data_IF_910691083439
#
_entry.id   IF_910691083439
#
_cell.length_a   1.000
_cell.length_b   1.000
_cell.length_c   1.000
_cell.angle_alpha   90.00
_cell.angle_beta   90.00
_cell.angle_gamma   90.00
#
_symmetry.space_group_name_H-M   'P 1'
#
loop_
_entity.id
_entity.type
_entity.pdbx_description
1 polymer ?
#
# COMPACT_ATOMS: atom_id res chain seq x y z
N UNK A 1 11.26 -5.52 -8.48
CA UNK A 1 10.60 -5.88 -9.05
C UNK A 1 9.42 -5.37 -9.20
N UNK A 2 8.50 -4.31 -9.82
CA UNK A 2 7.23 -4.37 -10.19
C UNK A 2 6.68 -5.47 -10.83
N UNK A 3 5.81 -6.14 -9.98
CA UNK A 3 5.18 -7.93 -10.30
C UNK A 3 3.83 -7.09 -11.23
N UNK A 4 4.04 -7.81 -12.84
CA UNK A 4 2.90 -7.77 -14.20
C UNK A 4 1.48 -8.01 -13.44
N UNK A 5 1.27 -8.87 -12.07
CA UNK A 5 0.13 -9.30 -11.47
C UNK A 5 0.32 -8.25 -10.41
N UNK A 6 -0.96 -7.91 -9.95
CA UNK A 6 -1.05 -7.61 -8.65
C UNK A 6 -1.28 -8.48 -7.61
N UNK A 7 0.14 -9.13 -6.84
CA UNK A 7 0.57 -10.40 -6.17
C UNK A 7 0.12 -9.48 -4.71
N UNK A 8 -0.56 -10.21 -4.10
CA UNK A 8 -1.07 -10.68 -2.96
C UNK A 8 0.01 -10.30 -2.04
N UNK A 9 0.53 -11.49 -1.97
CA UNK A 9 2.04 -11.83 -1.29
C UNK A 9 3.01 -10.23 -1.53
N UNK A 10 3.10 -9.60 -2.61
CA UNK A 10 3.63 -8.59 -2.96
C UNK A 10 3.55 -7.03 -1.50
N UNK A 11 2.13 -6.73 -1.88
CA UNK A 11 1.12 -6.28 -1.19
C UNK A 11 1.68 -6.47 0.11
N UNK A 12 1.25 -7.53 0.99
CA UNK A 12 1.01 -8.38 2.41
C UNK A 12 2.79 -7.94 3.13
N UNK A 13 3.77 -8.12 1.95
CA UNK A 13 5.68 -7.74 2.07
C UNK A 13 5.97 -6.57 2.39
N UNK A 14 4.87 -5.47 1.54
CA UNK A 14 5.29 -4.46 1.38
C UNK A 14 4.62 -3.42 2.92
N UNK A 15 3.70 -4.13 3.17
CA UNK A 15 2.74 -3.12 4.39
C UNK A 15 4.18 -4.02 6.08
N UNK A 16 4.14 -5.09 5.82
CA UNK A 16 4.74 -5.67 7.19
C UNK A 16 5.80 -4.62 7.38
N UNK A 17 6.70 -4.51 6.19
CA UNK A 17 7.73 -3.76 6.30
C UNK A 17 7.66 -2.09 6.27
N UNK A 18 6.89 -1.90 5.92
CA UNK A 18 6.05 -0.22 6.14
C UNK A 18 6.00 -0.29 7.49
N UNK A 19 5.21 -0.81 8.19
CA UNK A 19 4.54 -0.54 9.43
C UNK A 19 5.47 -0.84 10.18
N UNK A 20 6.72 -2.05 9.97
CA UNK A 20 7.70 -2.31 10.75
C UNK A 20 8.55 -0.91 10.68
N UNK A 21 8.44 -0.57 9.64
CA UNK A 21 9.76 1.18 9.86
C UNK A 21 9.28 2.10 10.43
N UNK A 22 8.25 2.09 9.55
CA UNK A 22 7.17 3.66 10.01
C UNK A 22 5.86 3.56 11.51
N UNK A 23 5.72 2.77 11.75
CA UNK A 23 4.37 2.51 13.01
C UNK A 23 3.33 1.97 12.10
N UNK A 24 1.87 1.83 13.04
CA UNK A 24 1.06 1.64 12.82
C UNK A 24 0.10 3.24 12.06
N UNK A 25 -0.08 3.03 10.65
CA UNK A 25 -0.91 4.46 9.89
C UNK A 25 -2.37 4.12 10.84
N UNK A 26 -2.83 5.26 10.88
CA UNK A 26 -4.49 5.31 11.63
C UNK A 26 -5.37 5.30 10.33
N UNK A 27 -4.69 5.82 9.03
CA UNK A 27 -5.49 5.58 7.96
C UNK A 27 -4.30 5.36 6.62
N UNK A 28 -5.28 4.57 5.93
CA UNK A 28 -4.53 4.31 4.18
C UNK A 28 -5.24 4.65 3.66
N UNK A 29 -4.44 5.30 2.56
CA UNK A 29 -5.31 5.71 1.04
C UNK A 29 -5.06 4.56 -0.08
N UNK A 30 -5.75 3.51 -0.44
CA UNK A 30 -4.96 2.82 -1.36
C UNK A 30 -5.87 2.51 -3.14
N UNK A 31 -5.00 2.64 -4.28
CA UNK A 31 -5.75 2.48 -5.56
C UNK A 31 -6.57 1.61 -5.44
N UNK A 32 -7.75 1.41 -6.23
CA UNK A 32 -8.41 0.08 -6.60
C UNK A 32 -7.79 -1.40 -6.60
N UNK A 33 -6.82 -1.35 -6.46
CA UNK A 33 -6.20 -2.92 -6.29
C UNK A 33 -6.49 -3.51 -5.15
N UNK A 34 -7.00 -4.90 -5.48
CA UNK A 34 -7.98 -5.74 -4.91
C UNK A 34 -6.40 -6.12 -3.90
N UNK A 35 -5.27 -6.44 -4.46
CA UNK A 35 -4.25 -6.88 -3.55
C UNK A 35 -4.16 -5.91 -2.24
N UNK A 36 -3.77 -4.66 -2.25
CA UNK A 36 -3.55 -3.52 -1.59
C UNK A 36 -4.87 -3.60 -0.42
N UNK A 37 -5.93 -3.89 -0.59
CA UNK A 37 -7.24 -4.22 -0.07
C UNK A 37 -7.44 -5.01 0.96
N UNK A 38 -7.10 -6.27 0.62
CA UNK A 38 -6.63 -7.61 0.78
C UNK A 38 -6.10 -7.55 1.87
N UNK A 39 -4.93 -7.15 1.89
CA UNK A 39 -3.34 -7.18 2.53
C UNK A 39 -3.50 -6.10 4.29
N UNK A 40 -4.49 -5.14 3.65
CA UNK A 40 -4.72 -4.20 4.93
C UNK A 40 -6.09 -4.85 5.87
N UNK A 41 -7.13 -5.38 4.85
CA UNK A 41 -8.25 -6.20 5.71
C UNK A 41 -7.37 -7.09 6.76
N UNK A 42 -6.12 -7.80 6.37
CA UNK A 42 -5.73 -9.31 7.33
C UNK A 42 -5.21 -8.68 8.07
N UNK A 43 -4.05 -7.00 7.53
CA UNK A 43 -3.98 -6.47 8.81
C UNK A 43 -4.63 -5.71 10.04
N UNK A 44 -6.31 -5.44 9.83
CA UNK A 44 -7.17 -5.26 10.74
C UNK A 44 -7.75 -6.39 11.06
N UNK A 45 -7.91 -7.73 10.65
CA UNK A 45 -8.51 -8.80 11.10
C UNK A 45 -7.92 -9.28 12.29
N UNK A 46 -6.06 -8.91 12.08
CA UNK A 46 -4.57 -9.48 13.27
C UNK A 46 -5.20 -8.24 14.42
N UNK A 47 -5.56 -7.31 14.38
CA UNK A 47 -5.54 -6.31 15.35
C UNK A 47 -6.64 -6.17 15.64
N UNK A 48 -8.06 -7.28 15.47
CA UNK A 48 -8.79 -7.24 15.83
C UNK A 48 -8.93 -8.80 16.65
N UNK A 49 -8.13 -9.31 16.69
CA UNK A 49 -7.93 -11.05 17.19
C UNK A 49 -7.12 -10.27 18.65
N UNK A 50 -6.39 -9.32 18.00
CA UNK A 50 -5.36 -8.90 19.45
C UNK A 50 -5.80 -8.31 20.32
N UNK A 51 -7.58 -7.55 19.96
CA UNK A 51 -8.10 -7.17 21.14
C UNK A 51 -7.79 -5.49 20.96
N UNK A 52 -7.04 -4.95 20.54
CA UNK A 52 -6.53 -3.31 19.80
C UNK A 52 -7.04 -2.74 19.13
N UNK A 53 -7.59 -3.59 18.00
CA UNK A 53 -8.74 -2.93 16.77
C UNK A 53 -9.33 -1.80 17.19
N UNK A 54 -9.89 -1.17 18.01
CA UNK A 54 -10.74 -0.32 18.71
C UNK A 54 -9.54 1.03 18.83
N UNK A 55 -8.66 0.58 18.84
CA UNK A 55 -7.42 1.84 19.73
C UNK A 55 -6.70 1.85 18.14
N UNK A 56 -6.53 1.00 17.42
CA UNK A 56 -5.00 1.05 16.54
C UNK A 56 -5.62 0.19 15.13
N UNK A 57 -7.11 0.35 14.45
CA UNK A 57 -7.63 -0.05 13.85
C UNK A 57 -7.02 0.95 12.55
N UNK A 58 -6.79 0.42 11.45
CA UNK A 58 -6.29 0.99 10.06
C UNK A 58 -7.93 1.68 9.35
N UNK A 59 -8.19 3.01 9.08
CA UNK A 59 -9.12 2.91 8.05
C UNK A 59 -8.54 3.31 6.55
N UNK A 60 -9.40 1.85 5.57
CA UNK A 60 -8.95 1.69 4.52
C UNK A 60 -10.02 3.04 3.63
N UNK A 61 -9.06 4.06 2.77
CA UNK A 61 -9.87 4.64 2.63
C UNK A 61 -9.43 4.60 0.33
N UNK A 62 -10.59 4.85 -0.25
CA UNK A 62 -10.39 5.26 -1.67
C UNK A 62 -10.58 6.22 -2.33
N UNK A 63 -9.69 7.49 -1.97
CA UNK A 63 -10.24 9.03 -2.47
C UNK A 63 -9.87 8.92 -3.95
N UNK A 64 -10.64 9.56 -4.64
CA UNK A 64 -10.05 9.84 -6.61
C UNK A 64 -9.30 10.70 -6.17
N UNK A 65 -9.18 11.92 -5.32
CA UNK A 65 -8.60 12.92 -5.81
C UNK A 65 -7.36 12.44 -4.73
N UNK A 66 -6.79 11.83 -3.68
CA UNK A 66 -5.45 11.05 -2.82
C UNK A 66 -5.19 10.19 -3.90
N UNK A 67 -6.27 9.58 -4.95
CA UNK A 67 -5.52 8.87 -5.85
C UNK A 67 -4.14 9.23 -6.66
N UNK A 68 -4.85 10.61 -7.31
CA UNK A 68 -4.85 11.24 -8.49
C UNK A 68 -3.04 12.12 -7.82
N UNK A 69 -3.12 12.02 -6.47
CA UNK A 69 -1.44 12.29 -5.84
C UNK A 69 -0.80 11.55 -5.90
N UNK A 70 -0.91 10.33 -5.32
CA UNK A 70 -0.92 8.85 -5.81
C UNK A 70 0.28 8.24 -6.87
N UNK A 71 -0.85 8.72 -7.85
CA UNK A 71 -0.77 8.26 -9.25
C UNK A 71 0.46 9.60 -9.43
N UNK A 72 1.03 11.09 -9.42
CA UNK A 72 1.56 11.74 -9.88
C UNK A 72 2.90 11.14 -9.39
N UNK A 73 2.80 10.96 -7.79
CA UNK A 73 4.20 10.52 -7.03
C UNK A 73 4.80 9.34 -8.35
N UNK A 74 4.10 8.55 -8.77
CA UNK A 74 4.53 7.33 -8.86
C UNK A 74 5.23 7.86 -10.47
N UNK A 75 4.51 8.82 -11.30
CA UNK A 75 5.21 9.40 -12.52
C UNK A 75 6.13 10.05 -12.22
N UNK A 76 6.59 10.72 -11.55
CA UNK A 76 7.83 11.87 -10.85
C UNK A 76 9.06 10.64 -10.39
N UNK A 77 8.82 9.27 -10.12
CA UNK A 77 9.56 8.27 -9.64
C UNK A 77 9.64 7.56 -11.30
N UNK A 78 8.76 7.15 -11.91
CA UNK A 78 9.25 6.85 -13.63
C UNK A 78 9.79 7.86 -14.10
N UNK A 79 9.61 9.24 -13.96
CA UNK A 79 10.33 10.13 -14.66
C UNK A 79 11.95 10.01 -14.53
N UNK A 80 12.16 9.79 -13.20
CA UNK A 80 13.93 9.70 -12.59
C UNK A 80 14.59 8.45 -13.21
N UNK A 81 13.59 7.79 -12.99
CA UNK A 81 14.41 6.01 -12.94
C UNK A 81 14.45 5.59 -14.77
N UNK A 82 13.56 6.19 -15.94
CA UNK A 82 13.52 5.71 -16.97
C UNK A 82 14.78 5.83 -18.37
N UNK A 83 15.87 7.26 -17.65
CA UNK A 83 17.07 7.40 -18.15
C UNK A 83 18.25 6.38 -17.72
N UNK A 84 18.06 5.61 -16.51
CA UNK A 84 18.68 4.61 -16.20
C UNK A 84 18.59 3.44 -16.34
N UNK A 85 17.43 2.79 -17.18
CA UNK A 85 16.99 1.79 -17.78
C UNK A 85 17.69 1.47 -18.85
N UNK A 86 17.90 0.36 -19.67
CA UNK A 86 18.46 -0.32 -21.21
C UNK A 86 16.82 0.40 -21.58
N UNK A 87 17.35 1.18 -23.17
CA UNK A 87 16.39 0.94 -24.09
C UNK A 87 16.04 -0.36 -24.71
N UNK A 88 15.26 -0.76 -24.86
CA UNK A 88 14.41 -2.08 -25.14
C UNK A 88 13.76 -1.29 -26.84
#
# INVERSE_FOLDING_TARGET
MLSAKRDKKAADKFFKETIGKHGLPEKVNVDKSGANEAALLTINIFLFLLGIWLTNGIEIRQNKYLNNLIEQDHRNIKRLTRPMLPRF
#
